data_IF_707321214585
#
_entry.id   IF_707321214585
#
_cell.length_a   1.000
_cell.length_b   1.000
_cell.length_c   1.000
_cell.angle_alpha   90.00
_cell.angle_beta   90.00
_cell.angle_gamma   90.00
#
_symmetry.space_group_name_H-M   'P 1'
#
loop_
_entity.id
_entity.type
_entity.pdbx_description
1 polymer ?
#
# COMPACT_ATOMS: atom_id res chain seq x y z
N UNK A 1 20.44 19.58 10.59
CA UNK A 1 19.13 18.61 9.88
C UNK A 1 19.25 18.71 8.58
N UNK A 2 19.77 17.42 8.56
CA UNK A 2 19.83 16.85 7.08
C UNK A 2 18.81 16.16 6.61
N UNK A 3 18.48 16.82 5.35
CA UNK A 3 17.00 15.83 4.48
C UNK A 3 17.75 14.98 3.93
N UNK A 4 18.47 13.44 4.85
CA UNK A 4 19.14 12.49 3.80
C UNK A 4 17.55 11.73 3.05
N UNK A 5 17.35 11.48 1.88
CA UNK A 5 16.67 10.62 1.26
C UNK A 5 16.80 10.80 -0.15
N UNK A 6 17.50 10.98 -0.63
CA UNK A 6 18.27 10.50 -1.79
C UNK A 6 17.47 9.58 -2.57
N UNK A 7 15.88 9.90 -2.82
CA UNK A 7 15.87 9.01 -4.32
C UNK A 7 14.20 9.11 -4.46
N UNK A 8 14.19 10.62 -4.95
CA UNK A 8 12.94 11.31 -5.37
C UNK A 8 12.46 10.67 -6.89
N UNK A 9 12.47 9.33 -6.87
CA UNK A 9 11.62 8.70 -7.89
C UNK A 9 10.42 9.20 -8.62
N UNK A 10 10.19 10.30 -8.45
CA UNK A 10 9.73 10.29 -9.69
C UNK A 10 10.06 11.30 -10.38
N UNK A 11 10.06 10.95 -11.49
CA UNK A 11 10.90 11.00 -13.11
C UNK A 11 9.49 11.90 -13.54
N UNK A 12 8.80 12.56 -12.49
CA UNK A 12 7.92 13.78 -13.66
C UNK A 12 9.07 14.67 -14.11
N UNK A 13 9.05 14.79 -15.31
CA UNK A 13 10.31 15.73 -16.38
C UNK A 13 8.72 16.34 -17.09
N UNK A 14 8.08 16.93 -16.51
CA UNK A 14 7.36 18.71 -17.41
C UNK A 14 7.02 19.58 -16.75
N UNK A 15 7.37 20.55 -16.89
CA UNK A 15 7.18 22.07 -16.31
C UNK A 15 5.59 22.49 -16.04
N UNK A 16 6.13 22.86 -14.40
CA UNK A 16 4.89 23.72 -14.24
C UNK A 16 3.12 22.95 -13.88
N UNK A 17 3.78 21.86 -12.87
CA UNK A 17 2.45 21.15 -12.65
C UNK A 17 2.38 21.12 -10.92
N UNK A 18 1.71 21.55 -10.29
CA UNK A 18 2.19 21.67 -8.70
C UNK A 18 1.74 20.36 -7.93
N UNK A 19 2.86 19.51 -7.62
CA UNK A 19 2.68 18.73 -6.60
C UNK A 19 1.85 18.53 -5.33
N UNK A 20 0.39 18.32 -5.44
CA UNK A 20 -0.70 18.94 -4.20
C UNK A 20 0.09 18.06 -3.55
N UNK A 21 -0.58 16.43 -3.57
CA UNK A 21 -0.79 15.27 -3.23
C UNK A 21 0.67 14.84 -2.97
N UNK A 22 0.61 14.61 -1.26
CA UNK A 22 2.20 14.37 -1.35
C UNK A 22 2.17 13.59 -0.01
N UNK A 23 2.94 12.56 0.18
CA UNK A 23 3.12 11.36 1.49
C UNK A 23 4.48 11.35 2.16
N UNK A 24 4.12 12.27 3.71
CA UNK A 24 5.61 12.44 4.05
C UNK A 24 5.74 11.54 5.32
N UNK A 25 6.66 11.16 5.56
CA UNK A 25 6.52 9.86 7.17
C UNK A 25 7.50 10.48 7.84
N UNK A 26 7.86 10.73 8.87
CA UNK A 26 8.55 11.22 10.19
C UNK A 26 8.89 9.96 11.44
N UNK A 27 10.35 9.10 11.61
CA UNK A 27 10.39 8.14 12.24
C UNK A 27 10.82 8.84 13.74
N UNK A 28 10.82 7.62 14.58
CA UNK A 28 11.53 8.27 15.95
C UNK A 28 13.00 7.61 15.54
N UNK A 29 13.81 8.09 16.30
CA UNK A 29 15.66 7.46 16.90
C UNK A 29 15.15 6.19 16.75
N UNK A 30 16.20 5.33 15.88
CA UNK A 30 16.04 3.78 16.17
C UNK A 30 14.74 2.99 15.43
N UNK A 31 14.47 3.89 14.99
CA UNK A 31 12.53 3.05 13.91
C UNK A 31 14.12 2.79 12.33
N UNK A 32 13.70 1.98 11.79
CA UNK A 32 13.97 1.84 10.71
C UNK A 32 13.10 1.99 9.58
N UNK A 33 12.16 2.72 8.86
CA UNK A 33 11.99 3.36 7.77
C UNK A 33 12.47 3.26 6.64
N UNK A 34 12.28 2.29 5.60
CA UNK A 34 12.30 2.73 4.14
C UNK A 34 11.85 3.04 3.24
N UNK A 35 11.53 3.86 2.42
CA UNK A 35 10.77 4.22 1.32
C UNK A 35 11.15 3.03 0.14
N UNK A 36 10.10 2.35 -0.20
CA UNK A 36 10.50 1.42 -1.62
C UNK A 36 9.84 1.81 -2.63
N UNK A 37 9.35 2.97 -2.55
CA UNK A 37 8.41 3.34 -4.04
C UNK A 37 7.47 4.37 -3.33
N UNK A 38 8.08 5.19 -4.43
CA UNK A 38 6.91 6.45 -4.21
C UNK A 38 6.82 6.82 -6.07
N UNK A 39 5.25 7.08 -6.19
CA UNK A 39 4.72 7.19 -7.48
C UNK A 39 3.15 7.62 -7.32
N UNK A 40 3.11 8.51 -8.39
CA UNK A 40 1.39 8.60 -9.08
C UNK A 40 0.91 7.48 -9.96
N UNK A 41 -0.17 7.06 -10.31
CA UNK A 41 -0.59 6.67 -10.57
C UNK A 41 -1.27 6.90 -11.92
N UNK A 42 -1.04 6.58 -12.72
CA UNK A 42 -1.57 7.39 -14.16
C UNK A 42 -2.72 6.75 -14.73
N UNK A 43 -2.98 5.51 -14.89
CA UNK A 43 -4.19 4.74 -15.30
C UNK A 43 -5.32 4.79 -14.93
N UNK A 44 -5.35 5.80 -13.76
CA UNK A 44 -6.75 6.36 -13.12
C UNK A 44 -7.24 7.33 -13.62
N UNK A 45 -8.47 7.78 -13.92
CA UNK A 45 -8.71 8.94 -14.76
C UNK A 45 -9.83 9.74 -14.30
N UNK A 46 -10.23 9.36 -13.65
CA UNK A 46 -11.42 9.76 -12.89
C UNK A 46 -11.80 11.18 -12.02
N UNK A 47 -10.54 11.58 -11.53
CA UNK A 47 -10.41 12.80 -11.25
C UNK A 47 -9.39 13.16 -12.10
N UNK A 48 -9.19 14.80 -11.81
CA UNK A 48 -8.42 15.68 -12.57
C UNK A 48 -6.75 15.30 -11.43
N UNK A 49 -7.17 14.72 -10.03
CA UNK A 49 -5.86 14.67 -9.41
C UNK A 49 -5.72 13.38 -9.57
N UNK A 50 -4.18 12.98 -9.54
CA UNK A 50 -3.59 11.78 -9.90
C UNK A 50 -3.28 10.89 -8.17
N UNK A 51 -3.98 9.84 -8.00
CA UNK A 51 -3.82 9.14 -7.20
C UNK A 51 -2.57 9.00 -6.50
N UNK A 52 -1.37 9.29 -5.56
CA UNK A 52 -0.16 9.15 -5.22
C UNK A 52 -0.25 7.97 -4.19
N UNK A 53 0.94 7.01 -4.79
CA UNK A 53 1.00 5.73 -3.75
C UNK A 53 2.67 5.96 -3.12
N UNK A 54 3.39 5.49 -1.84
CA UNK A 54 3.94 5.57 -1.38
C UNK A 54 4.33 4.02 -0.48
N UNK A 55 5.16 3.03 -1.11
CA UNK A 55 5.25 1.81 0.00
C UNK A 55 6.71 1.82 0.62
N UNK A 56 6.41 1.27 2.28
CA UNK A 56 7.40 1.71 3.06
C UNK A 56 7.55 0.51 3.39
N UNK A 57 8.82 -0.04 3.87
CA UNK A 57 9.67 -1.32 4.26
C UNK A 57 9.93 -0.92 5.55
N UNK A 58 9.73 -1.63 6.88
CA UNK A 58 9.53 -0.77 8.43
C UNK A 58 10.12 -2.33 8.38
N UNK A 59 11.69 -2.39 9.99
CA UNK A 59 11.36 -3.23 10.82
C UNK A 59 10.76 -3.16 12.57
N UNK A 60 10.08 -3.75 12.94
CA UNK A 60 9.42 -4.26 13.82
C UNK A 60 10.14 -4.51 14.76
N UNK A 61 9.96 -4.00 16.07
CA UNK A 61 10.10 -4.90 17.35
C UNK A 61 9.29 -5.56 17.82
N UNK A 62 9.88 -6.49 18.33
CA UNK A 62 8.69 -7.31 19.23
C UNK A 62 8.13 -6.25 20.86
N UNK A 63 7.00 -6.04 20.70
CA UNK A 63 6.36 -5.88 21.71
C UNK A 63 5.80 -6.35 22.74
N UNK A 64 5.17 -5.90 23.64
CA UNK A 64 4.93 -6.67 24.81
C UNK A 64 3.48 -6.47 24.98
N UNK A 65 2.57 -7.37 25.37
CA UNK A 65 0.94 -7.50 24.81
C UNK A 65 0.38 -6.45 26.46
N UNK A 66 0.69 -5.44 26.36
CA UNK A 66 0.41 -4.11 27.40
C UNK A 66 -0.38 -3.29 26.75
N UNK A 67 -0.56 -3.78 25.54
CA UNK A 67 -1.39 -2.30 24.74
C UNK A 67 -2.69 -3.60 24.37
N UNK A 68 -4.20 -2.23 24.12
CA UNK A 68 -5.60 -2.96 23.68
C UNK A 68 -5.30 -3.60 22.55
N UNK A 69 -5.06 -4.99 21.99
CA UNK A 69 -4.43 -5.34 20.89
C UNK A 69 -6.21 -5.87 20.21
N UNK A 70 -6.37 -5.70 19.02
CA UNK A 70 -7.17 -5.67 17.89
C UNK A 70 -7.56 -6.81 18.19
N UNK A 71 -6.94 -7.92 18.68
CA UNK A 71 -8.63 -8.98 19.20
C UNK A 71 -9.26 -9.64 17.73
N UNK A 72 -8.63 -9.50 16.55
CA UNK A 72 -9.29 -9.84 15.40
C UNK A 72 -10.48 -8.74 14.96
N UNK A 73 -10.76 -7.58 15.68
CA UNK A 73 -12.21 -6.54 15.19
C UNK A 73 -11.58 -5.96 14.20
N UNK A 74 -12.56 -6.49 13.29
CA UNK A 74 -12.22 -5.46 11.72
C UNK A 74 -13.43 -5.30 11.32
N UNK A 75 -13.63 -4.90 10.15
CA UNK A 75 -15.00 -5.00 9.68
C UNK A 75 -15.45 -6.19 8.81
N UNK A 76 -16.28 -6.78 9.20
CA UNK A 76 -16.41 -7.82 8.84
C UNK A 76 -17.74 -7.58 7.50
N UNK A 77 -18.23 -6.82 7.67
CA UNK A 77 -20.07 -6.64 6.42
C UNK A 77 -18.61 -6.59 5.37
N UNK A 78 -17.94 -5.78 5.18
CA UNK A 78 -16.84 -4.84 4.19
C UNK A 78 -15.97 -6.40 3.59
N UNK A 79 -15.74 -6.95 4.28
CA UNK A 79 -14.97 -8.86 4.48
C UNK A 79 -15.79 -9.46 3.20
N UNK A 80 -17.11 -9.48 3.45
CA UNK A 80 -17.97 -10.59 3.52
C UNK A 80 -18.57 -9.94 1.89
N UNK A 81 -19.24 -8.88 1.62
CA UNK A 81 -19.53 -8.20 0.75
C UNK A 81 -18.22 -7.97 -0.45
N UNK A 82 -16.65 -8.39 -0.03
CA UNK A 82 -15.65 -8.11 -0.91
C UNK A 82 -15.40 -10.20 -2.00
N UNK A 83 -15.95 -10.55 -0.81
CA UNK A 83 -15.61 -11.85 -0.76
C UNK A 83 -17.18 -12.62 -2.21
N UNK A 84 -18.26 -12.15 -1.40
CA UNK A 84 -19.20 -12.46 -2.45
C UNK A 84 -19.33 -11.21 -3.83
N UNK A 85 -18.37 -10.56 -4.15
CA UNK A 85 -18.20 -9.91 -4.97
C UNK A 85 -17.45 -10.75 -5.95
N UNK A 86 -16.39 -11.12 -5.14
CA UNK A 86 -15.38 -11.73 -5.83
C UNK A 86 -15.40 -13.49 -6.68
N UNK A 87 -16.64 -13.78 -6.12
CA UNK A 87 -17.53 -14.82 -6.36
C UNK A 87 -18.30 -14.89 -7.29
N UNK A 88 -18.85 -13.49 -7.24
CA UNK A 88 -20.02 -13.42 -8.63
C UNK A 88 -19.48 -12.74 -9.67
N UNK A 89 -18.18 -12.16 -9.54
CA UNK A 89 -17.25 -11.98 -10.77
C UNK A 89 -16.51 -13.37 -11.44
N UNK A 90 -16.21 -14.41 -10.73
CA UNK A 90 -15.53 -15.57 -11.26
C UNK A 90 -16.72 -16.27 -11.76
N UNK A 91 -18.00 -16.29 -11.05
CA UNK A 91 -19.21 -17.02 -11.43
C UNK A 91 -19.62 -16.40 -13.01
N UNK A 92 -19.75 -15.01 -13.37
CA UNK A 92 -19.25 -14.55 -14.46
C UNK A 92 -18.80 -14.51 -15.71
N UNK A 93 -17.62 -15.48 -15.69
CA UNK A 93 -16.79 -15.93 -16.70
C UNK A 93 -16.28 -14.76 -17.65
N UNK A 94 -16.45 -13.54 -17.06
CA UNK A 94 -15.64 -12.66 -17.65
C UNK A 94 -13.96 -12.53 -17.71
N UNK A 95 -13.27 -13.23 -18.78
CA UNK A 95 -12.19 -13.40 -19.14
C UNK A 95 -11.14 -13.03 -18.16
N UNK A 96 -10.75 -14.28 -18.06
CA UNK A 96 -8.85 -14.27 -17.45
C UNK A 96 -8.55 -15.18 -18.21
N UNK A 97 -8.16 -14.63 -19.13
CA UNK A 97 -6.74 -15.55 -20.12
C UNK A 97 -5.86 -15.60 -19.41
N UNK A 98 -5.11 -16.65 -18.98
CA UNK A 98 -4.19 -17.34 -18.49
C UNK A 98 -2.75 -16.51 -17.74
N UNK A 99 -3.10 -16.57 -16.40
CA UNK A 99 -2.09 -16.10 -16.04
C UNK A 99 -2.27 -17.12 -14.27
N UNK A 100 -1.91 -18.05 -14.32
CA UNK A 100 -2.09 -19.58 -13.27
C UNK A 100 -0.55 -19.09 -11.89
N UNK A 101 -0.59 -17.55 -11.58
CA UNK A 101 0.18 -16.96 -11.08
C UNK A 101 -0.14 -16.15 -9.57
N UNK A 102 -1.38 -15.94 -9.14
CA UNK A 102 -1.75 -15.14 -8.07
C UNK A 102 -2.33 -15.71 -6.58
N UNK A 103 -2.18 -17.06 -6.22
CA UNK A 103 -2.62 -16.98 -5.00
C UNK A 103 -0.84 -17.69 -4.31
N UNK A 104 -0.10 -16.80 -4.46
CA UNK A 104 0.62 -17.18 -3.30
C UNK A 104 0.07 -17.05 -1.68
N UNK A 105 0.09 -18.25 -1.21
CA UNK A 105 -0.18 -17.83 0.62
C UNK A 105 0.63 -16.99 1.46
N UNK A 106 -0.13 -16.47 2.02
CA UNK A 106 0.62 -15.09 2.71
C UNK A 106 1.77 -16.32 3.63
N UNK A 107 2.69 -16.49 3.38
CA UNK A 107 3.63 -17.07 4.45
C UNK A 107 4.00 -15.93 5.21
N UNK A 108 4.41 -16.75 6.51
CA UNK A 108 5.04 -15.93 7.56
C UNK A 108 6.20 -15.33 7.18
N UNK A 109 5.89 -13.85 6.07
CA UNK A 109 6.99 -12.69 6.15
C UNK A 109 6.72 -11.90 6.96
N UNK A 110 7.48 -11.19 8.05
CA UNK A 110 7.35 -9.87 8.59
C UNK A 110 6.99 -8.93 7.93
N UNK A 111 6.47 -9.12 6.71
CA UNK A 111 6.62 -7.31 6.09
C UNK A 111 4.99 -7.33 6.23
N UNK A 112 4.17 -6.38 7.34
CA UNK A 112 3.04 -5.61 7.73
C UNK A 112 3.06 -4.74 6.35
N UNK A 113 2.09 -4.65 5.38
CA UNK A 113 1.91 -3.80 4.59
C UNK A 113 1.06 -3.04 5.54
N UNK A 114 0.70 -2.24 6.03
CA UNK A 114 0.19 -0.72 6.48
C UNK A 114 0.05 0.13 5.23
N UNK A 115 -1.69 -0.21 4.96
CA UNK A 115 -2.03 0.64 3.86
C UNK A 115 -2.59 1.88 4.57
#
# INVERSE_FOLDING_TARGET
MSIVGHNLCCKYQDSSLFLTDRIIYRDKPGLQIQCTQYKSIENVKHSDHKPVIAHFRLKLKPGLHTGNPAYGKFNREVYKRGCEQRERHHSLGVGVENNKKRRQPITNSSTCVLL
#
